data_IF_656510774477
#
_entry.id   IF_656510774477
#
_cell.length_a   1.000
_cell.length_b   1.000
_cell.length_c   1.000
_cell.angle_alpha   90.00
_cell.angle_beta   90.00
_cell.angle_gamma   90.00
#
_symmetry.space_group_name_H-M   'P 1'
#
loop_
_entity.id
_entity.type
_entity.pdbx_description
1 polymer ?
#
# COMPACT_ATOMS: atom_id res chain seq x y z
N UNK A 1 7.27 2.74 -16.48
CA UNK A 1 6.94 4.24 -15.11
C UNK A 1 5.29 4.33 -15.54
N UNK A 2 4.40 3.85 -15.33
CA UNK A 2 3.16 4.99 -15.56
C UNK A 2 2.83 5.90 -15.51
N UNK A 3 2.10 6.47 -16.72
CA UNK A 3 1.88 8.14 -16.79
C UNK A 3 0.91 8.51 -16.42
N UNK A 4 -0.60 7.28 -15.99
CA UNK A 4 -1.33 7.84 -15.89
C UNK A 4 -2.70 6.06 -15.27
N UNK A 5 -3.58 6.65 -14.67
CA UNK A 5 -3.92 4.58 -14.37
C UNK A 5 -4.14 3.93 -15.66
N UNK A 6 -4.67 4.24 -16.98
CA UNK A 6 -4.53 3.18 -18.26
C UNK A 6 -3.37 2.55 -18.13
N UNK A 7 -1.95 3.41 -17.88
CA UNK A 7 -0.92 2.87 -18.51
C UNK A 7 -0.30 1.82 -17.35
N UNK A 8 -0.94 2.49 -15.67
CA UNK A 8 -0.42 1.50 -14.63
C UNK A 8 -1.06 0.38 -14.36
N UNK A 9 -2.75 0.53 -15.30
CA UNK A 9 -3.63 -1.02 -15.16
C UNK A 9 -3.12 -2.06 -16.23
N UNK A 10 -2.49 -1.37 -16.95
CA UNK A 10 -1.69 -2.28 -18.39
C UNK A 10 -0.10 -2.70 -17.67
N UNK A 11 0.59 -2.19 -16.65
CA UNK A 11 1.55 -2.81 -15.98
C UNK A 11 0.80 -3.89 -15.12
N UNK A 12 0.36 -3.53 -14.34
CA UNK A 12 -0.29 -4.38 -13.16
C UNK A 12 -0.94 -5.82 -14.32
N UNK A 13 -1.45 -5.98 -14.92
CA UNK A 13 -1.95 -7.16 -15.80
C UNK A 13 -0.99 -7.95 -16.41
N UNK A 14 0.27 -7.41 -17.04
CA UNK A 14 1.86 -7.49 -17.28
C UNK A 14 2.17 -8.72 -15.87
N UNK A 15 2.25 -7.77 -14.87
CA UNK A 15 2.87 -8.62 -13.61
C UNK A 15 1.76 -9.92 -13.13
N UNK A 16 0.80 -9.39 -13.33
CA UNK A 16 -0.22 -10.51 -12.26
C UNK A 16 -0.94 -11.38 -13.34
N UNK A 17 -0.86 -11.63 -14.61
CA UNK A 17 -1.22 -12.32 -15.65
C UNK A 17 -3.02 -12.67 -15.64
N UNK A 18 -3.21 -11.75 -15.12
CA UNK A 18 -4.63 -11.52 -15.43
C UNK A 18 -5.47 -10.96 -16.09
N UNK A 19 -6.02 -11.72 -16.94
CA UNK A 19 -6.69 -11.39 -18.36
C UNK A 19 -8.19 -10.30 -17.56
N UNK A 20 -8.82 -9.68 -18.93
CA UNK A 20 -9.68 -9.20 -18.56
C UNK A 20 -11.38 -9.57 -18.29
N UNK A 21 -11.06 -11.13 -18.26
CA UNK A 21 -11.99 -12.15 -18.18
C UNK A 21 -11.92 -12.51 -16.56
N UNK A 22 -11.15 -12.42 -16.15
CA UNK A 22 -10.70 -12.36 -14.76
C UNK A 22 -11.31 -11.67 -13.58
N UNK A 23 -10.63 -10.37 -14.05
CA UNK A 23 -11.11 -8.97 -13.66
C UNK A 23 -11.20 -8.04 -14.10
N UNK A 24 -12.64 -7.17 -14.39
CA UNK A 24 -12.99 -5.82 -15.66
C UNK A 24 -11.92 -5.15 -15.19
N UNK A 25 -11.59 -4.21 -16.58
CA UNK A 25 -10.79 -2.49 -16.47
C UNK A 25 -11.80 -1.63 -15.04
N UNK A 26 -12.78 -1.61 -15.23
CA UNK A 26 -13.65 -0.46 -13.99
C UNK A 26 -13.32 -1.69 -12.47
N UNK A 27 -13.18 -2.33 -12.13
CA UNK A 27 -12.82 -3.26 -10.94
C UNK A 27 -11.42 -3.08 -10.77
N UNK A 28 -10.32 -2.85 -11.40
CA UNK A 28 -9.05 -2.62 -12.06
C UNK A 28 -8.86 -1.12 -11.54
N UNK A 29 -9.63 -0.05 -11.89
CA UNK A 29 -9.72 1.65 -11.94
C UNK A 29 -9.94 1.11 -10.41
N UNK A 30 -11.47 0.62 -10.22
CA UNK A 30 -11.84 1.36 -8.58
C UNK A 30 -10.81 0.88 -7.53
N UNK A 31 -10.18 -0.72 -8.34
CA UNK A 31 -8.80 -0.80 -6.55
C UNK A 31 -7.87 0.41 -7.08
N UNK A 32 -7.65 1.02 -8.14
CA UNK A 32 -6.13 1.90 -8.14
C UNK A 32 -6.98 3.51 -7.53
N UNK A 33 -8.19 3.27 -7.26
CA UNK A 33 -8.35 4.80 -6.15
C UNK A 33 -8.86 4.20 -4.94
N UNK A 34 -8.72 3.24 -4.41
CA UNK A 34 -8.82 2.89 -3.51
C UNK A 34 -7.04 3.10 -2.95
N UNK A 35 -6.50 2.03 -3.86
CA UNK A 35 -5.16 2.31 -3.22
C UNK A 35 -4.42 3.68 -3.17
N UNK A 36 -4.93 4.35 -4.48
CA UNK A 36 -4.57 6.06 -3.99
C UNK A 36 -5.03 6.60 -2.61
N UNK A 37 -6.40 6.06 -2.00
CA UNK A 37 -6.43 6.62 -1.00
C UNK A 37 -6.08 6.39 0.22
N UNK A 38 -5.56 4.83 -0.21
CA UNK A 38 -4.90 4.44 1.40
C UNK A 38 -3.30 4.99 1.36
N UNK A 39 -2.60 4.92 -0.05
CA UNK A 39 -1.72 5.62 0.21
C UNK A 39 -1.73 7.75 0.84
N UNK A 40 -2.39 7.88 -0.13
CA UNK A 40 -2.38 9.46 0.86
C UNK A 40 -2.57 9.34 2.31
N UNK A 41 -3.81 8.56 2.67
CA UNK A 41 -3.89 8.29 4.23
C UNK A 41 -2.40 7.98 5.22
N UNK A 42 -1.98 7.06 4.15
CA UNK A 42 -0.74 6.21 4.87
C UNK A 42 0.66 7.50 5.17
N UNK A 43 0.54 7.92 4.01
CA UNK A 43 1.84 9.47 3.94
C UNK A 43 1.36 10.56 4.44
N UNK A 44 -0.02 10.72 5.00
CA UNK A 44 -0.51 12.02 5.38
C UNK A 44 -0.49 13.11 4.07
N UNK A 45 -0.42 12.76 3.41
CA UNK A 45 -0.19 13.53 2.10
C UNK A 45 -1.94 13.72 1.18
N UNK A 46 -2.72 14.32 1.34
CA UNK A 46 -3.86 14.20 0.42
C UNK A 46 -3.42 14.72 -0.94
N UNK A 47 -2.53 15.77 -1.75
CA UNK A 47 -2.32 15.52 -3.01
C UNK A 47 -1.19 15.11 -3.47
N UNK A 48 -0.72 13.80 -2.94
CA UNK A 48 0.67 13.03 -3.31
C UNK A 48 0.34 13.17 -4.87
N UNK A 49 1.22 13.52 -5.69
CA UNK A 49 1.47 13.27 -7.12
C UNK A 49 1.83 11.97 -7.28
N UNK A 50 1.21 11.30 -7.89
CA UNK A 50 1.79 9.87 -8.26
C UNK A 50 1.97 9.78 -9.50
N UNK A 51 2.25 10.71 -10.19
CA UNK A 51 2.38 10.53 -11.92
C UNK A 51 3.64 11.49 -12.35
N UNK A 52 3.35 12.23 -11.04
CA UNK A 52 4.23 13.93 -11.62
C UNK A 52 5.86 13.49 -11.58
N UNK A 53 6.58 12.42 -11.82
CA UNK A 53 8.01 11.98 -11.80
C UNK A 53 8.38 11.55 -9.95
N UNK A 54 7.59 11.19 -9.29
CA UNK A 54 8.16 10.59 -8.25
C UNK A 54 8.07 9.14 -8.34
N UNK A 55 9.11 8.39 -8.85
CA UNK A 55 9.45 7.01 -8.71
C UNK A 55 8.99 6.39 -7.80
N UNK A 56 8.71 6.70 -6.62
CA UNK A 56 8.49 5.90 -5.34
C UNK A 56 7.11 6.20 -5.25
N UNK A 57 6.15 7.03 -5.53
CA UNK A 57 5.10 7.05 -5.22
C UNK A 57 4.67 6.39 -6.40
N UNK A 58 4.37 6.61 -7.77
CA UNK A 58 3.95 5.75 -8.70
C UNK A 58 4.72 4.03 -8.34
N UNK A 59 5.43 3.28 -8.10
CA UNK A 59 6.17 2.08 -7.57
C UNK A 59 5.03 1.45 -6.07
N UNK A 60 4.89 2.48 -5.64
CA UNK A 60 4.48 2.11 -4.37
C UNK A 60 3.06 1.66 -4.51
N UNK A 61 2.27 2.36 -5.75
CA UNK A 61 0.61 2.13 -5.89
C UNK A 61 0.81 1.27 -6.62
N UNK A 62 1.77 1.01 -7.91
CA UNK A 62 1.84 -0.26 -8.61
C UNK A 62 1.79 -1.49 -7.66
N UNK A 63 3.06 -1.49 -6.18
CA UNK A 63 2.86 -2.52 -5.68
C UNK A 63 1.51 -2.91 -4.60
N UNK A 64 1.10 -1.63 -4.62
CA UNK A 64 -0.41 -2.15 -2.96
C UNK A 64 -1.79 -1.84 -4.27
N UNK A 65 -1.74 -1.57 -5.65
CA UNK A 65 -2.60 -2.52 -6.52
C UNK A 65 -2.28 -3.54 -6.63
N UNK A 66 -1.09 -4.28 -7.33
CA UNK A 66 -1.09 -5.66 -7.27
C UNK A 66 -1.72 -6.43 -5.91
N UNK A 67 -1.21 -6.02 -4.89
CA UNK A 67 -1.60 -6.84 -3.65
C UNK A 67 -2.94 -6.79 -3.37
N UNK A 68 -3.89 -5.44 -3.75
CA UNK A 68 -5.43 -5.56 -3.54
C UNK A 68 -5.87 -6.59 -4.52
N UNK A 69 -5.40 -6.82 -5.67
CA UNK A 69 -5.56 -7.29 -6.72
C UNK A 69 -5.65 -9.17 -6.24
N UNK A 70 -4.57 -9.26 -5.65
CA UNK A 70 -4.77 -10.67 -5.38
C UNK A 70 -5.59 -10.83 -4.05
N UNK A 71 -5.51 -10.06 -2.89
CA UNK A 71 -6.45 -9.63 -2.04
C UNK A 71 -7.81 -9.88 -2.47
N UNK A 72 -8.60 -9.33 -3.47
CA UNK A 72 -10.05 -9.83 -4.37
C UNK A 72 -9.63 -10.80 -4.95
N UNK A 73 -8.96 -11.73 -5.74
CA UNK A 73 -8.99 -12.80 -6.44
C UNK A 73 -8.77 -13.80 -5.11
N UNK A 74 -8.54 -13.30 -4.26
CA UNK A 74 -8.58 -14.02 -3.13
C UNK A 74 -7.22 -15.19 -2.58
N UNK A 75 -6.32 -14.72 -3.35
CA UNK A 75 -4.96 -15.42 -3.12
C UNK A 75 -4.15 -15.00 -2.07
N UNK A 76 -4.87 -13.99 -1.24
CA UNK A 76 -4.29 -13.14 -0.27
C UNK A 76 -5.72 -13.24 0.69
N UNK A 77 -5.65 -13.46 1.96
CA UNK A 77 -6.63 -13.31 2.82
C UNK A 77 -6.35 -11.87 3.57
N UNK A 78 -6.61 -10.90 2.89
CA UNK A 78 -6.88 -9.43 3.37
C UNK A 78 -8.62 -8.91 2.66
N UNK A 79 -9.03 -8.82 3.99
CA UNK A 79 -11.10 -8.68 3.95
C UNK A 79 -11.18 -7.23 3.67
N UNK A 80 -10.19 -5.78 4.16
CA UNK A 80 -10.17 -4.90 4.56
C UNK A 80 -9.83 -3.90 3.41
N UNK A 81 -8.78 -4.42 2.17
CA UNK A 81 -8.13 -3.67 1.63
C UNK A 81 -7.24 -2.48 2.33
N UNK A 82 -6.33 -2.85 3.33
CA UNK A 82 -5.90 -1.68 4.26
C UNK A 82 -4.40 -2.14 4.20
N UNK A 83 -3.71 -1.24 4.36
CA UNK A 83 -2.30 -1.53 4.53
C UNK A 83 -1.57 -1.91 5.58
N UNK A 84 -2.33 -1.13 7.02
CA UNK A 84 -2.19 -1.45 8.07
C UNK A 84 -2.58 -3.03 8.50
N UNK A 85 -3.96 -3.61 8.02
CA UNK A 85 -3.90 -4.94 7.96
C UNK A 85 -3.22 -6.00 7.24
N UNK A 86 -2.18 -5.30 5.78
CA UNK A 86 -1.59 -6.14 5.73
C UNK A 86 -0.31 -6.43 6.05
N UNK A 87 0.31 -5.24 7.27
CA UNK A 87 1.52 -5.49 7.65
C UNK A 87 1.56 -5.91 8.92
N UNK A 88 -0.04 -6.56 9.59
CA UNK A 88 -0.61 -7.00 10.61
C UNK A 88 -0.14 -8.01 10.18
N UNK A 89 -0.71 -8.83 9.00
CA UNK A 89 -0.86 -10.41 8.31
C UNK A 89 0.66 -10.39 7.79
N UNK A 90 1.66 -10.07 7.14
CA UNK A 90 2.58 -10.15 7.30
C UNK A 90 3.31 -11.52 7.73
N UNK A 91 3.47 -11.78 9.07
CA UNK A 91 3.97 -12.63 9.96
C UNK A 91 3.15 -14.16 9.14
N UNK A 92 2.18 -14.25 8.98
CA UNK A 92 1.43 -15.27 8.80
C UNK A 92 0.85 -15.10 7.29
N UNK A 93 1.78 -14.73 6.52
CA UNK A 93 1.69 -14.51 4.66
C UNK A 93 3.21 -15.88 4.27
N UNK A 94 2.61 -16.41 3.44
CA UNK A 94 3.28 -17.47 2.66
C UNK A 94 4.36 -16.48 1.95
N UNK A 95 5.63 -17.28 1.46
CA UNK A 95 6.85 -16.65 0.95
C UNK A 95 6.60 -15.69 -0.35
N UNK A 96 5.40 -16.50 -1.13
CA UNK A 96 5.35 -15.55 -2.14
C UNK A 96 4.77 -13.96 -2.18
N UNK A 97 3.45 -13.89 -0.68
CA UNK A 97 2.83 -13.07 -0.47
C UNK A 97 3.77 -11.85 -0.07
N UNK A 98 4.56 -12.49 0.97
CA UNK A 98 6.09 -12.02 1.70
C UNK A 98 6.63 -10.85 0.65
N UNK A 99 6.85 -11.66 -0.64
CA UNK A 99 7.99 -10.49 -1.63
C UNK A 99 6.94 -9.85 -2.02
N UNK A 100 5.55 -9.63 -2.09
CA UNK A 100 4.81 -8.32 -2.49
C UNK A 100 5.05 -7.42 -1.73
N UNK A 101 4.60 -8.05 -0.63
CA UNK A 101 4.43 -6.89 0.50
C UNK A 101 6.11 -6.25 1.40
N UNK A 102 6.87 -7.07 0.92
CA UNK A 102 8.71 -6.84 0.87
C UNK A 102 8.75 -5.18 0.13
N UNK A 103 8.27 -5.89 -1.12
CA UNK A 103 8.12 -4.30 -2.04
C UNK A 103 7.49 -3.12 -1.89
N UNK A 104 6.61 -3.72 -1.64
CA UNK A 104 5.54 -2.47 -1.14
C UNK A 104 6.37 -1.41 0.10
N UNK A 105 6.54 -2.35 1.23
CA UNK A 105 7.14 -1.93 2.44
C UNK A 105 8.58 -1.28 1.93
N UNK A 106 9.10 -1.75 1.05
CA UNK A 106 10.70 -0.35 0.66
C UNK A 106 10.23 0.63 -0.05
N UNK A 107 9.49 0.66 -0.65
CA UNK A 107 8.22 1.86 -1.75
C UNK A 107 7.75 2.76 -0.59
N UNK A 108 7.07 2.26 0.18
CA UNK A 108 6.54 3.03 1.12
C UNK A 108 7.41 3.76 1.97
N UNK A 109 8.56 2.72 3.11
CA UNK A 109 9.39 3.60 3.93
C UNK A 109 10.20 4.63 2.67
N UNK A 110 10.55 4.55 1.16
CA UNK A 110 11.34 5.84 0.52
C UNK A 110 10.51 6.90 -0.11
N UNK A 111 9.51 6.52 0.53
CA UNK A 111 7.95 8.03 0.33
C UNK A 111 8.17 8.28 1.40
N UNK A 112 7.84 7.57 2.37
CA UNK A 112 7.88 8.41 3.89
C UNK A 112 9.26 9.24 3.73
N UNK A 113 10.50 8.60 3.11
CA UNK A 113 11.90 9.14 3.42
C UNK A 113 12.32 10.72 3.12
N UNK A 114 11.40 10.88 2.72
CA UNK A 114 11.22 13.05 2.70
C UNK A 114 11.45 12.99 4.22
N UNK A 115 11.90 12.49 5.08
CA UNK A 115 11.66 12.36 6.50
C UNK A 115 12.80 11.32 7.13
N UNK A 116 13.57 11.90 7.49
CA UNK A 116 14.49 10.65 8.68
C UNK A 116 13.76 11.04 9.65
N UNK A 117 12.58 10.30 10.30
CA UNK A 117 12.01 9.93 11.72
C UNK A 117 11.34 8.56 11.45
N UNK A 118 12.63 7.59 11.82
CA UNK A 118 12.91 7.29 13.78
C UNK A 118 11.44 6.96 14.61
N UNK A 119 10.96 5.41 14.78
CA UNK A 119 9.96 5.28 15.30
C UNK A 119 9.36 5.69 16.26
N UNK A 120 8.21 6.56 15.58
CA UNK A 120 7.25 7.03 16.65
C UNK A 120 6.80 5.52 17.20
N UNK A 121 6.89 5.30 18.49
CA UNK A 121 6.93 4.63 19.31
C UNK A 121 5.92 5.67 20.24
N UNK A 122 5.01 4.86 19.91
CA UNK A 122 3.30 5.87 21.02
C UNK A 122 3.41 5.20 22.35
N UNK A 123 5.06 5.55 23.01
CA UNK A 123 4.80 5.46 24.23
C UNK A 123 3.91 6.10 24.67
N UNK A 124 2.72 5.81 25.60
CA UNK A 124 1.63 5.77 26.11
C UNK A 124 2.33 6.73 27.41
N UNK A 125 2.05 7.87 27.84
CA UNK A 125 3.22 8.88 28.57
C UNK A 125 2.59 8.01 30.30
N UNK A 126 3.23 7.94 30.53
CA UNK A 126 3.40 7.02 31.89
C UNK A 126 2.25 8.26 33.02
N UNK A 127 1.78 7.17 33.39
CA UNK A 127 0.73 8.31 34.38
C UNK A 127 1.44 8.60 35.75
N UNK A 128 2.14 9.51 35.77
CA UNK A 128 2.72 10.33 37.07
C UNK A 128 1.71 10.51 37.96
N UNK A 129 2.20 10.49 39.71
CA UNK A 129 1.20 10.55 40.78
C UNK A 129 0.89 12.00 41.13
N UNK A 130 0.47 11.91 42.17
CA UNK A 130 0.61 13.32 42.86
C UNK A 130 -0.13 12.84 44.48
N UNK A 131 0.36 12.00 45.62
CA UNK A 131 -0.47 12.37 46.47
C UNK A 131 0.16 13.34 47.27
N UNK A 132 -1.34 13.98 47.86
CA UNK A 132 -1.33 15.28 48.60
C UNK A 132 -1.27 14.86 50.00
N UNK A 133 -0.24 15.43 51.13
CA UNK A 133 0.12 15.53 52.15
C UNK A 133 -0.80 16.00 53.02
#
# INVERSE_FOLDING_TARGET
MAVNDETLMAEVRVLTDYDAGLIADGDLLSLIEIAKSELAAETGDDNLDFYGGNLDAERALFWLTCLFLKAKTGEIDAPNFSISELQVRHQAMDEQAGFWLNSLSRRLDALRGTGLIGHVQIERADRTYQFDN
#
